data_IF_763635121964
#
_entry.id   IF_763635121964
#
_cell.length_a   1.000
_cell.length_b   1.000
_cell.length_c   1.000
_cell.angle_alpha   90.00
_cell.angle_beta   90.00
_cell.angle_gamma   90.00
#
_symmetry.space_group_name_H-M   'P 1'
#
loop_
_entity.id
_entity.type
_entity.pdbx_description
1 polymer ?
#
# COMPACT_ATOMS: atom_id res chain seq x y z
N UNK A 1 4.13 -13.79 -5.65
CA UNK A 1 3.71 -12.27 -5.40
C UNK A 1 4.99 -11.48 -5.94
N UNK A 2 5.05 -10.98 -7.19
CA UNK A 2 6.68 -10.28 -7.54
C UNK A 2 6.26 -9.11 -6.72
N UNK A 3 5.30 -8.56 -7.32
CA UNK A 3 4.83 -6.67 -6.94
C UNK A 3 4.73 -6.80 -5.15
N UNK A 4 4.49 -7.40 -4.66
CA UNK A 4 4.15 -7.07 -2.85
C UNK A 4 5.78 -7.22 -2.54
N UNK A 5 6.53 -7.99 -3.31
CA UNK A 5 8.24 -7.63 -2.81
C UNK A 5 8.79 -6.61 -2.94
N UNK A 6 8.39 -6.35 -4.61
CA UNK A 6 9.16 -4.95 -5.05
C UNK A 6 8.87 -3.42 -4.34
N UNK A 7 7.08 -3.75 -3.73
CA UNK A 7 6.73 -2.36 -2.93
C UNK A 7 7.20 -2.37 -1.21
N UNK A 8 7.83 -3.75 -0.89
CA UNK A 8 8.56 -3.70 0.74
C UNK A 8 9.65 -3.30 0.32
N UNK A 9 10.63 -3.33 -0.43
CA UNK A 9 11.69 -2.79 -0.95
C UNK A 9 11.48 -1.53 -1.22
N UNK A 10 10.88 -0.88 -1.69
CA UNK A 10 10.28 0.27 -1.66
C UNK A 10 10.27 1.26 -0.09
N UNK A 11 9.09 0.59 0.27
CA UNK A 11 9.28 1.35 1.72
C UNK A 11 10.05 0.97 2.98
N UNK A 12 11.37 0.18 2.88
CA UNK A 12 12.13 0.11 3.44
C UNK A 12 13.30 1.33 2.91
N UNK A 13 13.50 1.34 1.69
CA UNK A 13 14.34 2.77 1.22
C UNK A 13 13.46 3.73 1.40
N UNK A 14 12.21 3.94 1.66
CA UNK A 14 11.83 5.25 1.80
C UNK A 14 11.94 5.81 3.57
N UNK A 15 12.55 4.85 4.28
CA UNK A 15 12.77 5.19 5.64
C UNK A 15 14.25 4.79 6.18
N UNK A 16 15.11 4.82 5.12
CA UNK A 16 16.52 4.54 5.23
C UNK A 16 17.22 5.66 6.77
N UNK A 17 18.21 5.07 6.90
CA UNK A 17 18.87 5.44 8.16
C UNK A 17 19.44 6.91 7.66
N UNK A 18 19.62 6.40 6.94
CA UNK A 18 21.17 7.96 6.12
C UNK A 18 19.68 8.87 5.52
N UNK A 19 19.60 10.13 5.95
CA UNK A 19 18.49 10.79 5.73
C UNK A 19 18.71 11.49 3.80
N UNK A 20 19.68 11.52 3.36
CA UNK A 20 19.78 11.98 2.16
C UNK A 20 20.13 10.47 0.75
N UNK A 21 19.95 9.80 1.37
CA UNK A 21 19.56 8.29 0.73
C UNK A 21 17.98 7.77 0.75
N UNK A 22 17.40 8.61 1.83
CA UNK A 22 16.00 8.31 1.02
C UNK A 22 15.20 8.89 -0.04
N UNK A 23 14.52 8.01 -0.59
CA UNK A 23 13.90 8.03 -1.96
C UNK A 23 12.68 9.60 -1.59
N UNK A 24 13.34 10.19 -2.66
CA UNK A 24 12.75 11.43 -2.94
C UNK A 24 10.65 10.73 -3.16
N UNK A 25 9.96 12.13 -2.78
CA UNK A 25 8.21 11.27 -3.21
C UNK A 25 8.27 11.11 -4.72
N UNK A 26 8.73 11.42 -5.48
CA UNK A 26 8.84 11.56 -7.23
C UNK A 26 8.93 9.99 -7.48
N UNK A 27 10.50 9.98 -7.08
CA UNK A 27 10.84 8.49 -6.73
C UNK A 27 10.08 7.28 -6.40
N UNK A 28 9.44 7.41 -5.17
CA UNK A 28 8.25 6.59 -4.67
C UNK A 28 7.06 6.27 -5.65
N UNK A 29 6.93 7.41 -6.11
CA UNK A 29 5.40 7.60 -7.26
C UNK A 29 5.97 6.71 -8.18
N UNK A 30 6.74 7.14 -8.90
CA UNK A 30 7.22 6.67 -10.26
C UNK A 30 7.32 4.79 -9.65
N UNK A 31 7.84 4.52 -8.92
CA UNK A 31 8.49 3.08 -8.27
C UNK A 31 6.98 2.33 -7.90
N UNK A 32 6.27 3.01 -7.01
CA UNK A 32 4.79 2.37 -7.02
C UNK A 32 3.92 2.50 -8.23
N UNK A 33 3.93 3.59 -9.02
CA UNK A 33 3.11 3.12 -10.53
C UNK A 33 3.47 2.34 -11.41
N UNK A 34 5.02 1.96 -11.60
CA UNK A 34 5.49 0.83 -12.48
C UNK A 34 5.35 -0.84 -11.66
N UNK A 35 4.65 -0.53 -10.24
CA UNK A 35 4.43 -1.58 -9.45
C UNK A 35 3.32 -2.27 -9.66
N UNK A 36 2.13 -0.92 -9.59
CA UNK A 36 0.57 -1.32 -9.87
C UNK A 36 -0.10 -1.49 -10.98
N UNK A 37 1.24 -0.83 -11.89
CA UNK A 37 0.86 -1.69 -13.85
C UNK A 37 1.69 -2.96 -13.75
N UNK A 38 2.43 -3.63 -13.20
CA UNK A 38 2.89 -5.17 -13.02
C UNK A 38 1.76 -5.78 -12.11
N UNK A 39 1.35 -5.65 -10.60
CA UNK A 39 0.49 -6.25 -10.59
C UNK A 39 -1.37 -6.03 -11.13
N UNK A 40 -1.52 -5.12 -12.07
CA UNK A 40 -2.97 -5.20 -12.05
C UNK A 40 -2.78 -6.00 -13.12
N UNK A 41 -1.96 -6.79 -14.23
CA UNK A 41 -1.71 -7.60 -15.46
C UNK A 41 -2.48 -8.86 -14.23
N UNK A 42 -2.44 -8.85 -13.09
CA UNK A 42 -2.11 -10.59 -12.92
C UNK A 42 -3.14 -10.66 -10.95
N UNK A 43 -3.75 -9.14 -10.67
CA UNK A 43 -4.58 -9.74 -9.31
C UNK A 43 -5.55 -8.51 -9.07
N UNK A 44 -6.48 -8.63 -10.92
CA UNK A 44 -7.80 -7.65 -10.61
C UNK A 44 -8.62 -8.02 -9.20
N UNK A 45 -8.66 -9.34 -8.88
CA UNK A 45 -10.26 -9.99 -8.01
C UNK A 45 -9.96 -10.21 -6.83
N UNK A 46 -8.94 -10.91 -6.18
CA UNK A 46 -8.32 -11.82 -5.21
C UNK A 46 -8.59 -10.60 -4.20
N UNK A 47 -7.57 -9.38 -4.45
CA UNK A 47 -7.16 -9.13 -3.50
C UNK A 47 -8.23 -7.97 -2.32
N UNK A 48 -9.01 -6.99 -3.73
CA UNK A 48 -10.02 -6.50 -2.80
C UNK A 48 -10.86 -7.05 -2.22
N UNK A 49 -11.32 -8.48 -2.05
CA UNK A 49 -12.07 -9.60 -1.76
C UNK A 49 -11.36 -9.89 -0.24
N UNK A 50 -10.11 -9.86 -0.33
CA UNK A 50 -9.05 -10.21 1.22
C UNK A 50 -9.34 -8.64 1.91
N UNK A 51 -9.32 -7.43 1.48
CA UNK A 51 -8.85 -6.27 2.03
C UNK A 51 -10.69 -5.77 2.42
N UNK A 52 -11.79 -6.43 1.81
CA UNK A 52 -13.32 -6.13 2.47
C UNK A 52 -13.62 -7.31 3.15
N UNK A 53 -13.29 -8.33 3.26
CA UNK A 53 -13.77 -9.59 4.50
C UNK A 53 -12.58 -9.13 5.61
N UNK A 54 -11.18 -8.02 6.11
CA UNK A 54 -10.79 -7.90 6.97
C UNK A 54 -10.94 -7.14 7.74
N UNK A 55 -11.97 -5.92 6.96
CA UNK A 55 -12.46 -4.62 7.84
C UNK A 55 -13.65 -5.04 8.11
N UNK A 56 -13.91 -5.91 8.75
CA UNK A 56 -15.31 -5.81 9.39
C UNK A 56 -15.41 -4.58 10.38
N UNK A 57 -15.85 -3.29 9.98
CA UNK A 57 -16.11 -2.11 10.75
C UNK A 57 -16.84 -2.53 11.81
N UNK A 58 -16.70 -2.95 13.26
CA UNK A 58 -17.54 -2.37 13.87
C UNK A 58 -17.27 -1.29 14.55
N UNK A 59 -17.63 -0.17 14.33
CA UNK A 59 -17.53 0.82 15.24
C UNK A 59 -18.80 1.43 15.43
N UNK A 60 -19.16 1.48 16.58
CA UNK A 60 -20.54 1.46 16.90
C UNK A 60 -20.81 2.48 16.76
N UNK A 61 -22.34 3.43 16.05
CA UNK A 61 -22.73 4.24 16.13
C UNK A 61 -22.32 5.58 16.92
N UNK A 62 -21.54 6.14 17.13
CA UNK A 62 -21.46 7.33 18.45
C UNK A 62 -22.48 7.87 18.30
N UNK A 63 -23.87 7.51 19.18
CA UNK A 63 -24.98 8.21 19.47
C UNK A 63 -24.58 9.47 19.98
N UNK A 64 -25.30 10.73 19.53
CA UNK A 64 -24.62 11.97 19.65
C UNK A 64 -26.16 12.56 20.82
N UNK A 65 -25.69 12.39 21.59
CA UNK A 65 -26.53 12.48 22.74
C UNK A 65 -26.24 14.14 23.32
N UNK A 66 -27.00 14.79 22.79
CA UNK A 66 -27.53 16.25 23.76
C UNK A 66 -26.75 17.49 23.46
#
# INVERSE_FOLDING_TARGET
>A
MQGLAQLCVTIEECWDHDAEARLSAGCVEERVSLIRRSVNGTTSDCLVSLVTSVTNVDLPPKESSI
#
